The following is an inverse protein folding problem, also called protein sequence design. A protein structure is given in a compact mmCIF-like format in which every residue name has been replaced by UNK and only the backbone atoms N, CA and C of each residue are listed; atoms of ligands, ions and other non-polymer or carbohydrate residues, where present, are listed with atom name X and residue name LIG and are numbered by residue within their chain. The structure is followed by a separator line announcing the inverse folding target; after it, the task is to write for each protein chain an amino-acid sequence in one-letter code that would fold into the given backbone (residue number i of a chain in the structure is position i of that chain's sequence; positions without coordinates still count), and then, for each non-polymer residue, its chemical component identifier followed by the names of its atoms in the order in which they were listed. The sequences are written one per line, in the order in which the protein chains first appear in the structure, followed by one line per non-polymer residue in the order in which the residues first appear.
data_IF_791192120676
#
_entry.id   IF_791192120676
#
_cell.length_a   1.000
_cell.length_b   1.000
_cell.length_c   1.000
_cell.angle_alpha   90.00
_cell.angle_beta   90.00
_cell.angle_gamma   90.00
#
_symmetry.space_group_name_H-M   'P 1'
#
loop_
_entity.id
_entity.type
_entity.pdbx_description
1 polymer ?
#
# COMPACT_ATOMS: atom_id res chain seq x y z
N UNK A 1 18.83 -10.91 8.01
CA UNK A 1 19.28 -10.99 7.13
C UNK A 1 20.39 -10.94 6.57
N UNK A 2 21.88 -10.53 7.56
CA UNK A 2 22.51 -10.61 7.24
C UNK A 2 23.39 -12.55 7.64
N UNK A 3 22.54 -12.58 8.87
CA UNK A 3 22.88 -14.46 8.89
C UNK A 3 22.85 -15.52 7.43
N UNK A 4 21.76 -14.94 6.59
CA UNK A 4 21.44 -15.47 5.54
C UNK A 4 22.40 -15.38 4.50
N UNK A 5 23.03 -13.62 4.41
CA UNK A 5 23.72 -13.87 3.10
C UNK A 5 25.15 -13.12 3.56
N UNK A 6 25.46 -13.15 4.43
CA UNK A 6 26.95 -13.79 4.68
C UNK A 6 27.59 -14.80 5.45
N UNK A 7 26.36 -15.67 6.22
CA UNK A 7 26.74 -17.01 7.03
C UNK A 7 26.50 -17.98 5.76
N UNK A 8 25.60 -18.05 4.56
CA UNK A 8 24.82 -18.97 3.87
C UNK A 8 24.29 -19.81 4.58
N UNK A 9 23.62 -19.65 5.38
CA UNK A 9 22.46 -20.24 6.16
C UNK A 9 21.31 -20.59 5.20
N UNK A 10 20.62 -21.77 5.22
CA UNK A 10 19.48 -21.89 4.07
C UNK A 10 18.24 -21.09 5.00
N UNK A 11 17.32 -20.32 3.84
CA UNK A 11 16.46 -19.40 3.97
C UNK A 11 15.36 -20.33 5.28
N UNK A 12 15.32 -21.29 5.23
CA UNK A 12 14.24 -22.62 5.77
C UNK A 12 14.51 -22.76 7.42
N UNK A 13 15.99 -22.52 7.25
CA UNK A 13 16.79 -22.83 9.01
C UNK A 13 16.35 -21.74 9.77
N UNK A 14 16.73 -20.32 8.92
CA UNK A 14 16.26 -19.09 9.89
C UNK A 14 14.95 -18.68 9.52
N UNK A 15 14.12 -18.96 9.04
CA UNK A 15 12.67 -18.54 9.01
C UNK A 15 12.20 -19.22 10.44
N UNK A 16 13.20 -20.56 10.69
CA UNK A 16 12.17 -21.60 11.57
C UNK A 16 12.49 -21.04 13.01
N UNK A 17 13.87 -20.24 13.39
CA UNK A 17 14.37 -19.59 14.67
C UNK A 17 12.99 -18.27 14.80
N UNK A 18 12.58 -17.43 13.58
CA UNK A 18 12.02 -16.59 13.86
C UNK A 18 10.66 -16.70 13.68
N UNK A 19 10.10 -17.88 14.11
CA UNK A 19 8.68 -18.24 13.48
C UNK A 19 8.05 -17.53 12.36
N UNK A 20 8.89 -17.43 11.33
CA UNK A 20 7.97 -16.67 10.32
C UNK A 20 8.08 -17.71 9.04
N UNK A 21 7.68 -17.41 8.12
CA UNK A 21 6.90 -18.88 7.02
C UNK A 21 8.16 -18.37 6.14
N UNK A 22 8.71 -19.21 5.71
CA UNK A 22 9.46 -19.29 4.35
C UNK A 22 9.77 -18.31 3.48
N UNK A 23 8.57 -18.08 2.59
CA UNK A 23 8.04 -17.59 1.74
C UNK A 23 8.07 -15.91 1.93
N UNK A 24 7.48 -15.41 3.34
CA UNK A 24 8.02 -13.89 4.03
C UNK A 24 9.53 -13.66 4.03
N UNK A 25 10.06 -14.42 4.15
CA UNK A 25 11.77 -14.93 4.52
C UNK A 25 12.53 -14.96 3.35
N UNK A 26 11.77 -15.57 2.18
CA UNK A 26 12.27 -15.69 0.71
C UNK A 26 12.17 -14.30 0.14
N UNK A 27 11.37 -13.36 0.57
CA UNK A 27 10.50 -11.92 -0.29
C UNK A 27 11.77 -10.86 0.59
N UNK A 28 11.87 -11.27 1.98
CA UNK A 28 12.66 -10.15 2.72
C UNK A 28 14.12 -10.35 1.83
N UNK A 29 14.75 -11.51 1.43
CA UNK A 29 15.93 -11.69 1.05
C UNK A 29 16.11 -11.29 -0.31
N UNK A 30 14.26 -11.12 -1.48
CA UNK A 30 14.49 -10.93 -2.37
C UNK A 30 14.62 -9.13 -2.08
N UNK A 31 13.78 -8.15 -1.60
CA UNK A 31 13.82 -6.89 -1.32
C UNK A 31 15.14 -6.50 -0.72
N UNK A 32 16.04 -6.91 -0.12
CA UNK A 32 17.31 -6.29 0.56
C UNK A 32 18.65 -6.73 -0.61
N UNK A 33 18.57 -8.14 -1.68
CA UNK A 33 19.42 -7.92 -2.63
C UNK A 33 18.89 -6.79 -3.77
N UNK A 34 17.86 -6.07 -4.02
CA UNK A 34 17.57 -5.21 -4.97
C UNK A 34 17.70 -4.00 -4.50
N UNK A 35 17.44 -3.93 -2.99
CA UNK A 35 17.55 -2.24 -2.69
C UNK A 35 18.20 -2.37 -0.97
N UNK A 36 18.85 -3.43 -0.92
CA UNK A 36 19.60 -3.33 0.51
C UNK A 36 18.76 -3.19 1.79
N UNK A 37 19.29 -2.37 2.31
CA UNK A 37 18.63 -2.30 3.92
C UNK A 37 17.33 -1.69 3.80
N UNK A 38 16.87 -0.51 2.49
CA UNK A 38 15.99 0.47 2.60
C UNK A 38 14.63 -0.71 2.01
N UNK A 39 14.94 -2.14 1.27
CA UNK A 39 14.26 -2.56 0.93
C UNK A 39 13.58 -3.78 2.25
N UNK A 40 13.59 -3.72 3.34
CA UNK A 40 13.09 -3.79 4.20
C UNK A 40 12.74 -3.03 5.23
N UNK A 41 12.52 -1.68 5.25
CA UNK A 41 11.83 -0.48 5.45
C UNK A 41 10.03 -0.94 5.41
N UNK A 42 9.33 -0.56 5.78
CA UNK A 42 7.34 -0.79 5.48
C UNK A 42 7.53 -0.04 4.26
N UNK A 43 7.58 -1.06 3.46
CA UNK A 43 6.44 -0.79 2.06
C UNK A 43 4.92 -0.81 1.94
N UNK A 44 4.21 -0.24 1.35
CA UNK A 44 3.02 -0.56 0.50
C UNK A 44 2.49 -1.92 0.28
N UNK A 45 1.89 -2.54 0.96
CA UNK A 45 1.43 -4.03 0.16
C UNK A 45 1.05 -3.40 -1.19
N UNK A 46 0.51 -2.39 -1.84
CA UNK A 46 -0.48 -2.17 -2.63
C UNK A 46 0.20 -2.44 -4.36
N UNK A 47 0.10 -2.74 -4.96
CA UNK A 47 0.35 -3.35 -6.57
C UNK A 47 1.42 -1.91 -6.66
N UNK A 48 1.60 -1.94 -7.32
CA UNK A 48 2.81 -0.73 -8.35
C UNK A 48 2.07 0.02 -9.36
N UNK A 49 1.09 -0.62 -10.07
CA UNK A 49 0.22 -0.50 -10.87
C UNK A 49 -1.19 -0.77 -10.94
N UNK A 50 -2.03 0.45 -10.18
CA UNK A 50 -3.46 0.43 -10.35
C UNK A 50 -4.27 1.10 -10.96
N UNK A 51 -5.15 0.38 -12.50
CA UNK A 51 -5.43 1.54 -13.59
C UNK A 51 -6.82 2.07 -12.92
N UNK A 52 -7.35 1.55 -12.18
CA UNK A 52 -8.71 1.99 -10.92
C UNK A 52 -7.91 2.84 -9.87
N UNK A 53 -6.40 3.33 -10.13
CA UNK A 53 -5.90 4.20 -8.95
C UNK A 53 -6.58 5.67 -9.08
N UNK A 54 -8.08 6.03 -8.00
CA UNK A 54 -7.79 7.81 -8.21
C UNK A 54 -6.91 8.43 -7.74
N UNK A 55 -7.15 9.69 -9.01
CA UNK A 55 -5.89 10.66 -9.36
C UNK A 55 -6.07 11.54 -8.17
N UNK A 56 -4.53 11.69 -8.15
CA UNK A 56 -4.29 12.71 -7.05
C UNK A 56 -5.21 13.82 -5.96
N UNK A 57 -5.75 14.09 -7.06
CA UNK A 57 -6.42 15.60 -6.97
C UNK A 57 -7.74 15.21 -6.73
N UNK A 58 -8.65 14.18 -6.72
CA UNK A 58 -9.52 13.00 -6.65
C UNK A 58 -9.37 13.57 -5.12
N UNK A 59 -8.32 12.61 -4.44
CA UNK A 59 -8.06 12.12 -3.37
C UNK A 59 -7.77 13.31 -2.41
N UNK A 60 -7.56 14.63 -2.69
CA UNK A 60 -7.14 16.26 -2.20
C UNK A 60 -8.58 16.61 -2.18
N UNK A 61 -9.58 16.92 -3.08
CA UNK A 61 -11.18 17.52 -3.03
C UNK A 61 -11.70 16.31 -2.04
N UNK A 62 -11.56 14.87 -1.81
CA UNK A 62 -12.43 13.98 -1.10
C UNK A 62 -12.07 14.31 0.49
N UNK A 63 -10.70 14.61 0.66
CA UNK A 63 -9.99 15.15 1.97
C UNK A 63 -10.04 16.40 2.51
N UNK A 64 -10.64 17.19 1.69
CA UNK A 64 -10.88 18.72 2.02
C UNK A 64 -12.19 18.87 2.64
N UNK A 65 -12.99 18.41 1.80
CA UNK A 65 -14.42 18.10 2.00
C UNK A 65 -15.19 17.15 3.31
N UNK A 66 -14.45 16.12 3.31
CA UNK A 66 -14.26 15.56 4.69
C UNK A 66 -14.18 16.16 6.00
N UNK A 67 -12.82 16.90 5.75
CA UNK A 67 -12.24 18.11 6.82
C UNK A 67 -13.17 18.99 7.43
N UNK A 68 -13.53 19.75 6.54
CA UNK A 68 -13.92 21.03 6.40
C UNK A 68 -15.46 20.66 6.90
N UNK A 69 -16.26 19.75 5.89
CA UNK A 69 -17.71 19.78 6.04
C UNK A 69 -18.25 18.08 6.24
N UNK A 70 -17.54 17.58 6.22
CA UNK A 70 -17.89 16.35 7.59
C UNK A 70 -18.54 15.24 6.37
N UNK A 71 -18.62 15.75 5.21
CA UNK A 71 -19.70 15.38 3.75
C UNK A 71 -19.50 13.19 4.29
N UNK A 72 -20.54 13.37 3.59
CA UNK A 72 -20.80 11.33 3.99
C UNK A 72 -20.00 11.34 2.77
N UNK A 73 -19.66 10.08 2.81
CA UNK A 73 -19.35 9.31 1.16
C UNK A 73 -19.78 9.56 -0.11
N UNK A 74 -21.46 9.30 -0.14
CA UNK A 74 -22.72 9.51 -0.79
C UNK A 74 -22.56 10.89 -1.51
N UNK A 75 -22.50 11.85 -0.72
CA UNK A 75 -22.41 13.09 -0.94
C UNK A 75 -21.64 13.59 -1.56
N UNK A 76 -20.12 13.25 -0.80
CA UNK A 76 -18.47 13.59 -2.20
C UNK A 76 -18.77 12.58 -3.53
N UNK A 77 -19.52 11.71 -3.65
CA UNK A 77 -19.72 11.13 -4.80
C UNK A 77 -20.30 11.31 -5.98
N UNK A 78 -21.35 12.23 -4.69
CA UNK A 78 -22.30 12.74 -6.07
C UNK A 78 -21.97 14.59 -6.49
N UNK A 79 -21.10 15.20 -5.64
CA UNK A 79 -20.43 16.36 -5.96
C UNK A 79 -19.36 16.00 -6.97
N UNK A 80 -18.54 15.20 -6.68
CA UNK A 80 -17.24 14.41 -7.65
C UNK A 80 -18.35 14.37 -9.27
N UNK A 81 -19.65 13.45 -9.18
CA UNK A 81 -19.95 13.17 -10.43
C UNK A 81 -20.61 14.59 -11.30
N UNK A 82 -21.15 15.63 -10.59
CA UNK A 82 -22.00 16.48 -10.54
C UNK A 82 -20.79 17.80 -11.27
N UNK A 83 -20.53 18.22 -10.39
CA UNK A 83 -19.43 19.24 -10.41
C UNK A 83 -17.62 18.96 -10.84
N UNK A 84 -17.54 18.10 -11.01
CA UNK A 84 -16.19 17.50 -12.17
C UNK A 84 -16.21 16.46 -12.89
N UNK A 85 -17.33 15.85 -12.97
CA UNK A 85 -17.97 14.49 -14.23
C UNK A 85 -17.02 13.37 -13.44
N UNK A 86 -16.23 13.17 -12.62
CA UNK A 86 -15.64 12.30 -12.03
C UNK A 86 -16.38 11.18 -11.46
N UNK A 87 -16.73 10.14 -11.82
CA UNK A 87 -17.39 9.23 -11.40
C UNK A 87 -17.10 7.65 -10.39
N UNK A 88 -16.76 7.82 -8.84
CA UNK A 88 -15.83 7.16 -7.80
C UNK A 88 -17.13 6.28 -7.25
N UNK A 89 -16.65 4.98 -6.91
CA UNK A 89 -17.62 4.28 -6.44
C UNK A 89 -17.25 4.65 -4.73
N UNK A 90 -18.79 4.87 -4.10
CA UNK A 90 -18.81 5.40 -2.94
C UNK A 90 -17.86 4.40 -1.05
N UNK A 91 -18.19 3.31 -1.82
CA UNK A 91 -17.13 2.19 -1.37
C UNK A 91 -15.53 2.64 -1.23
N UNK A 92 -15.30 3.12 -2.77
CA UNK A 92 -13.68 3.33 -2.46
C UNK A 92 -13.55 4.64 -1.73
N UNK A 93 -14.37 5.33 -0.99
CA UNK A 93 -13.93 6.77 -0.19
C UNK A 93 -12.94 6.52 1.04
N UNK A 94 -12.15 5.33 0.86
CA UNK A 94 -11.18 5.08 1.88
C UNK A 94 -9.89 5.36 1.34
N UNK A 95 -9.19 7.10 1.71
CA UNK A 95 -8.14 7.46 0.61
C UNK A 95 -6.76 6.31 0.97
N UNK A 96 -6.91 5.80 2.30
CA UNK A 96 -5.78 5.35 2.97
C UNK A 96 -5.19 3.68 2.16
N UNK A 97 -6.21 3.33 1.62
CA UNK A 97 -6.31 1.57 1.08
C UNK A 97 -6.69 1.13 -0.78
N UNK A 98 -6.28 2.55 -1.28
CA UNK A 98 -6.12 2.33 -2.49
C UNK A 98 -4.60 2.30 -2.93
#
# INVERSE_FOLDING_TARGET
MEEVLHRGRPVSHVAGEFRISRTTLSKWVGRYHAHGPAGLEDASSAPAHRPTRVPAWVVELIESWRREHKWTARRIAHELAESRGYRCAVRTESPRVC
#
